data_IF_849084335117
#
_entry.id   IF_849084335117
#
_cell.length_a   1.000
_cell.length_b   1.000
_cell.length_c   1.000
_cell.angle_alpha   90.00
_cell.angle_beta   90.00
_cell.angle_gamma   90.00
#
_symmetry.space_group_name_H-M   'P 1'
#
loop_
_entity.id
_entity.type
_entity.pdbx_description
1 polymer ?
#
# COMPACT_ATOMS: atom_id res chain seq x y z
N UNK A 1 -27.56 17.93 -58.81
CA UNK A 1 -27.40 18.14 -56.99
C UNK A 1 -26.79 16.27 -56.54
N UNK A 2 -25.87 16.45 -56.33
CA UNK A 2 -25.06 14.65 -55.98
C UNK A 2 -25.60 14.67 -54.28
N UNK A 3 -26.21 13.73 -54.10
CA UNK A 3 -26.28 12.79 -52.67
C UNK A 3 -25.47 12.42 -51.77
N UNK A 4 -25.45 12.71 -50.68
CA UNK A 4 -24.42 11.89 -49.55
C UNK A 4 -25.38 11.18 -48.86
N UNK A 5 -25.16 9.80 -48.92
CA UNK A 5 -25.25 8.87 -48.20
C UNK A 5 -24.73 8.97 -46.39
N UNK A 6 -25.16 9.25 -44.91
CA UNK A 6 -24.50 8.93 -44.01
C UNK A 6 -24.42 7.39 -43.58
N UNK A 7 -23.06 7.11 -43.98
CA UNK A 7 -23.09 5.73 -43.81
C UNK A 7 -22.59 5.54 -42.00
N UNK A 8 -23.61 4.75 -41.22
CA UNK A 8 -23.33 3.82 -40.47
C UNK A 8 -21.85 3.51 -40.04
N UNK A 9 -21.49 3.92 -39.23
CA UNK A 9 -19.81 3.93 -38.35
C UNK A 9 -19.90 2.80 -37.82
N UNK A 10 -19.77 1.53 -38.41
CA UNK A 10 -19.29 0.42 -37.53
C UNK A 10 -17.89 0.34 -37.15
N UNK A 11 -17.70 0.35 -35.86
CA UNK A 11 -16.86 0.96 -34.78
C UNK A 11 -16.34 -0.69 -34.86
N UNK A 12 -15.02 -0.99 -36.35
CA UNK A 12 -14.58 -2.80 -36.23
C UNK A 12 -13.95 -2.52 -34.81
N UNK A 13 -14.59 -3.11 -33.97
CA UNK A 13 -14.30 -4.13 -32.83
C UNK A 13 -13.31 -4.98 -33.22
N UNK A 14 -11.74 -4.40 -32.96
CA UNK A 14 -10.66 -5.42 -33.19
C UNK A 14 -10.76 -6.59 -32.57
N UNK A 15 -11.25 -7.98 -33.27
CA UNK A 15 -10.64 -8.63 -32.20
C UNK A 15 -9.76 -8.94 -31.95
N UNK A 16 -9.41 -9.60 -30.78
CA UNK A 16 -8.29 -9.96 -30.06
C UNK A 16 -7.64 -10.42 -31.13
N UNK A 17 -6.35 -9.95 -31.76
CA UNK A 17 -5.40 -10.88 -32.61
C UNK A 17 -4.87 -12.10 -31.35
N UNK A 18 -4.86 -13.47 -32.23
CA UNK A 18 -4.51 -13.97 -31.11
C UNK A 18 -3.24 -14.37 -31.63
N UNK A 19 -1.99 -14.24 -30.43
CA UNK A 19 -0.78 -13.95 -30.45
C UNK A 19 -0.07 -15.74 -30.39
N UNK A 20 0.53 -16.28 -31.32
CA UNK A 20 1.42 -17.65 -31.15
C UNK A 20 2.42 -17.28 -30.64
N UNK A 21 3.54 -17.97 -29.85
CA UNK A 21 4.44 -18.07 -29.84
C UNK A 21 5.51 -17.54 -30.16
N UNK A 22 5.20 -18.02 -31.77
CA UNK A 22 6.53 -17.61 -32.75
C UNK A 22 6.23 -16.49 -33.06
N UNK A 23 5.29 -15.88 -32.96
CA UNK A 23 4.69 -14.51 -33.27
C UNK A 23 5.67 -13.52 -31.83
N UNK A 24 5.41 -14.10 -31.03
CA UNK A 24 6.50 -13.32 -29.72
C UNK A 24 7.74 -14.13 -29.57
N UNK A 25 8.38 -14.85 -30.45
CA UNK A 25 9.82 -14.80 -30.58
C UNK A 25 10.05 -14.42 -32.19
N UNK A 26 9.64 -14.26 -32.87
CA UNK A 26 9.66 -12.66 -33.89
C UNK A 26 9.72 -11.53 -33.38
N UNK A 27 8.68 -11.24 -32.75
CA UNK A 27 8.69 -10.04 -31.78
C UNK A 27 10.21 -9.52 -30.93
N UNK A 28 10.40 -10.53 -30.52
CA UNK A 28 11.58 -10.67 -29.21
C UNK A 28 12.55 -10.41 -30.44
N UNK A 29 12.73 -11.26 -31.39
CA UNK A 29 14.12 -10.76 -32.47
C UNK A 29 14.33 -9.40 -32.52
N UNK A 30 13.05 -8.76 -33.42
CA UNK A 30 12.79 -7.42 -33.56
C UNK A 30 13.63 -6.44 -32.76
N UNK A 31 13.04 -6.85 -31.42
CA UNK A 31 13.20 -5.98 -30.12
C UNK A 31 14.86 -5.78 -29.94
N UNK A 32 14.98 -7.17 -30.15
CA UNK A 32 16.55 -7.19 -29.35
C UNK A 32 17.92 -6.24 -30.34
N UNK A 33 17.45 -6.65 -31.55
CA UNK A 33 17.98 -5.48 -32.36
C UNK A 33 18.03 -4.11 -32.34
N UNK A 34 17.03 -3.89 -32.01
CA UNK A 34 16.64 -1.85 -32.15
C UNK A 34 16.92 -1.43 -30.05
N UNK A 35 16.84 -2.63 -29.42
CA UNK A 35 16.77 -2.29 -27.54
C UNK A 35 17.88 -1.38 -27.21
N UNK A 36 19.23 -1.76 -28.22
CA UNK A 36 20.40 -1.23 -27.72
C UNK A 36 20.54 0.61 -28.56
N UNK A 37 19.90 0.57 -29.30
CA UNK A 37 20.09 2.02 -30.52
C UNK A 37 18.82 3.02 -30.07
N UNK A 38 20.02 3.70 -29.15
CA UNK A 38 19.32 5.22 -28.90
C UNK A 38 17.94 5.68 -30.03
N UNK A 39 18.93 5.82 -31.12
CA UNK A 39 17.99 6.64 -32.37
C UNK A 39 17.01 5.83 -32.53
N UNK A 40 16.77 4.42 -32.19
CA UNK A 40 15.36 3.52 -32.63
C UNK A 40 14.60 3.38 -31.49
N UNK A 41 14.72 4.41 -30.37
CA UNK A 41 13.44 4.27 -29.10
C UNK A 41 12.34 4.40 -29.30
N UNK A 42 12.08 4.87 -30.28
CA UNK A 42 10.61 5.42 -30.74
C UNK A 42 9.99 3.91 -31.34
N UNK A 43 10.76 3.05 -32.45
CA UNK A 43 10.30 2.33 -32.74
C UNK A 43 10.71 0.96 -31.93
N UNK A 44 11.60 0.79 -30.99
CA UNK A 44 11.51 -0.45 -30.07
C UNK A 44 10.47 -0.35 -29.54
N UNK A 45 10.10 1.16 -28.57
CA UNK A 45 8.86 0.70 -28.10
C UNK A 45 7.57 0.85 -28.70
N UNK A 46 7.21 1.36 -29.90
CA UNK A 46 6.39 0.67 -30.15
C UNK A 46 6.18 -1.25 -30.39
N UNK A 47 7.29 -1.91 -31.03
CA UNK A 47 7.42 -3.40 -30.53
C UNK A 47 7.20 -3.92 -29.23
N UNK A 48 7.95 -2.76 -28.25
CA UNK A 48 7.68 -3.48 -26.68
C UNK A 48 6.38 -2.88 -25.92
N UNK A 49 5.56 -2.13 -26.53
CA UNK A 49 3.90 -2.41 -26.90
C UNK A 49 3.53 -4.01 -27.04
N UNK A 50 3.60 -4.01 -28.61
CA UNK A 50 3.05 -5.08 -29.15
C UNK A 50 3.62 -6.41 -28.33
N UNK A 51 4.53 -6.52 -27.78
CA UNK A 51 4.98 -7.56 -26.67
C UNK A 51 3.91 -7.57 -25.95
N UNK A 52 4.18 -6.35 -25.03
CA UNK A 52 3.29 -6.43 -23.92
C UNK A 52 2.00 -6.62 -24.29
N UNK A 53 1.21 -6.80 -25.39
CA UNK A 53 -0.23 -6.58 -25.62
C UNK A 53 -0.43 -8.31 -25.98
N UNK A 54 0.97 -8.53 -26.81
CA UNK A 54 0.69 -10.32 -26.91
C UNK A 54 0.75 -11.14 -26.09
N UNK A 55 2.15 -10.79 -25.05
CA UNK A 55 2.14 -11.38 -23.57
C UNK A 55 0.32 -11.50 -22.53
N UNK A 56 0.08 -10.61 -22.62
CA UNK A 56 -1.09 -9.92 -22.05
C UNK A 56 -2.76 -11.28 -22.83
N UNK A 57 -2.71 -11.32 -24.35
CA UNK A 57 -3.84 -11.23 -24.88
C UNK A 57 -3.28 -13.16 -25.45
N UNK A 58 -2.21 -13.85 -24.67
CA UNK A 58 -2.07 -15.23 -25.28
C UNK A 58 -2.72 -16.25 -24.51
N UNK A 59 -3.99 -16.79 -25.27
CA UNK A 59 -4.27 -17.52 -26.06
C UNK A 59 -3.95 -19.17 -25.35
N UNK A 60 -3.28 -19.70 -24.24
CA UNK A 60 -3.28 -20.96 -24.68
C UNK A 60 -4.17 -22.10 -24.42
N UNK A 61 -4.16 -22.43 -25.92
CA UNK A 61 -4.18 -23.49 -26.45
C UNK A 61 -3.54 -24.83 -26.14
N UNK A 62 -2.67 -24.77 -25.19
CA UNK A 62 -1.87 -25.58 -24.58
C UNK A 62 -1.44 -25.18 -22.81
N UNK A 63 -0.77 -26.08 -22.17
CA UNK A 63 -0.81 -25.77 -20.75
C UNK A 63 0.64 -24.48 -20.46
N UNK A 64 1.57 -24.33 -21.67
CA UNK A 64 2.27 -23.51 -21.20
C UNK A 64 2.40 -21.82 -21.18
N UNK A 65 2.57 -21.27 -20.52
CA UNK A 65 3.09 -19.56 -20.59
C UNK A 65 3.99 -19.41 -22.03
N UNK A 66 3.73 -18.29 -22.05
CA UNK A 66 4.76 -17.82 -23.46
C UNK A 66 5.85 -18.02 -22.93
N UNK A 67 6.74 -17.65 -23.24
CA UNK A 67 8.29 -17.94 -22.98
C UNK A 67 8.91 -16.35 -24.35
N UNK A 68 9.88 -15.94 -23.40
CA UNK A 68 10.30 -14.78 -23.78
C UNK A 68 11.68 -15.49 -23.92
N UNK A 69 12.71 -15.15 -25.14
CA UNK A 69 14.54 -15.42 -24.58
C UNK A 69 15.08 -14.36 -24.09
N UNK A 70 15.84 -15.30 -22.95
CA UNK A 70 16.39 -14.92 -22.04
C UNK A 70 17.78 -13.95 -22.17
N UNK A 71 18.11 -13.67 -23.78
CA UNK A 71 18.76 -12.54 -24.42
C UNK A 71 18.01 -11.17 -24.22
N UNK A 72 16.93 -11.38 -24.98
CA UNK A 72 16.16 -10.09 -24.55
C UNK A 72 15.94 -9.50 -22.85
N UNK A 73 15.39 -10.89 -22.15
CA UNK A 73 15.37 -10.22 -20.98
C UNK A 73 16.36 -9.28 -20.08
N UNK A 74 17.94 -10.23 -20.47
CA UNK A 74 19.21 -9.24 -19.91
C UNK A 74 19.84 -8.19 -20.82
N UNK A 75 19.02 -8.21 -22.12
CA UNK A 75 18.91 -6.57 -22.68
C UNK A 75 18.04 -5.53 -22.27
N UNK A 76 16.72 -5.94 -21.44
CA UNK A 76 15.66 -5.26 -20.80
C UNK A 76 16.68 -4.66 -19.65
N UNK A 77 17.24 -5.67 -18.74
CA UNK A 77 17.42 -5.14 -17.67
C UNK A 77 18.56 -4.57 -17.78
N UNK A 78 19.35 -3.92 -18.92
CA UNK A 78 20.63 -3.59 -19.41
C UNK A 78 19.71 -2.00 -19.60
N UNK A 79 18.65 -2.21 -19.70
CA UNK A 79 18.04 -0.64 -20.12
C UNK A 79 17.80 0.27 -18.81
N UNK A 80 17.78 -0.51 -17.78
CA UNK A 80 17.73 -0.42 -16.31
C UNK A 80 18.86 0.63 -16.12
N UNK A 81 20.10 0.12 -16.60
CA UNK A 81 21.15 0.60 -16.26
C UNK A 81 21.93 1.91 -16.52
N UNK A 82 21.05 2.43 -18.03
CA UNK A 82 21.52 3.19 -18.97
C UNK A 82 20.65 4.75 -17.82
N UNK A 83 19.51 4.57 -17.21
CA UNK A 83 18.36 5.30 -16.68
C UNK A 83 18.46 6.18 -18.44
N UNK A 84 16.73 6.38 -18.17
CA UNK A 84 16.00 7.34 -19.12
C UNK A 84 16.59 8.40 -19.16
N UNK A 85 16.91 8.79 -20.47
CA UNK A 85 17.46 9.72 -21.29
C UNK A 85 16.50 10.57 -21.57
N UNK A 86 16.29 12.30 -20.97
CA UNK A 86 15.08 13.57 -21.46
C UNK A 86 15.54 13.82 -22.54
N UNK A 87 16.79 13.70 -23.53
CA UNK A 87 16.99 14.56 -24.59
C UNK A 87 16.70 13.33 -25.62
N UNK A 88 16.39 12.30 -25.42
CA UNK A 88 16.05 11.27 -26.62
C UNK A 88 14.50 10.79 -26.47
N UNK A 89 13.59 10.81 -27.59
CA UNK A 89 12.48 10.73 -27.15
C UNK A 89 12.18 9.13 -27.50
N UNK A 90 11.27 9.21 -26.83
CA UNK A 90 10.56 7.54 -26.50
C UNK A 90 11.64 6.56 -25.97
N UNK A 91 13.02 7.63 -24.82
CA UNK A 91 13.81 6.69 -23.75
C UNK A 91 13.08 6.21 -22.85
N UNK A 92 12.23 7.05 -22.46
CA UNK A 92 11.50 7.17 -20.94
C UNK A 92 10.48 6.13 -21.82
N UNK A 93 9.86 6.05 -22.22
CA UNK A 93 8.84 5.21 -23.13
C UNK A 93 9.34 3.68 -22.91
N UNK A 94 10.45 3.65 -23.58
CA UNK A 94 11.27 2.21 -23.50
C UNK A 94 11.50 1.67 -22.23
N UNK A 95 11.93 2.68 -21.48
CA UNK A 95 12.69 2.31 -19.82
C UNK A 95 11.08 1.59 -19.23
N UNK A 96 9.98 2.15 -19.23
CA UNK A 96 9.01 1.98 -18.76
C UNK A 96 8.41 0.03 -19.08
N UNK A 97 8.23 0.64 -20.44
CA UNK A 97 7.32 -0.74 -21.24
C UNK A 97 8.37 -1.91 -21.08
N UNK A 98 9.88 -1.59 -20.60
CA UNK A 98 10.64 -2.70 -20.34
C UNK A 98 10.08 -3.13 -18.91
N UNK A 99 10.27 -1.85 -17.64
CA UNK A 99 9.41 -2.63 -16.29
C UNK A 99 8.26 -3.33 -16.04
N UNK A 100 7.40 -2.64 -17.40
CA UNK A 100 6.37 -3.66 -17.26
C UNK A 100 6.33 -4.86 -17.84
N UNK A 101 7.08 -5.06 -19.19
CA UNK A 101 7.25 -6.89 -19.07
C UNK A 101 7.76 -7.07 -18.35
N UNK A 102 8.80 -7.00 -18.03
CA UNK A 102 9.64 -7.71 -16.59
C UNK A 102 8.82 -7.83 -15.58
N UNK A 103 7.73 -6.99 -15.00
CA UNK A 103 7.18 -7.35 -14.03
C UNK A 103 5.97 -8.58 -14.63
N UNK A 104 6.05 -8.91 -15.87
CA UNK A 104 5.05 -9.88 -16.00
C UNK A 104 5.28 -11.09 -15.35
N UNK A 105 4.39 -12.08 -15.06
CA UNK A 105 3.93 -13.38 -14.55
C UNK A 105 4.87 -14.49 -15.74
N UNK A 106 4.81 -14.04 -17.05
CA UNK A 106 5.09 -14.41 -17.93
C UNK A 106 6.56 -14.63 -18.39
N UNK A 107 7.01 -13.38 -17.63
CA UNK A 107 8.76 -13.47 -17.44
C UNK A 107 9.29 -14.05 -16.52
N UNK A 108 10.84 -14.69 -17.14
CA UNK A 108 11.23 -15.27 -16.41
C UNK A 108 12.82 -14.16 -16.08
N UNK A 109 13.06 -14.08 -14.75
CA UNK A 109 14.63 -13.33 -14.82
C UNK A 109 15.25 -14.19 -13.37
N UNK A 110 16.39 -14.53 -13.80
CA UNK A 110 17.53 -15.44 -13.01
C UNK A 110 17.69 -14.65 -11.44
N UNK A 111 17.72 -15.71 -10.49
CA UNK A 111 17.89 -15.39 -9.12
C UNK A 111 19.66 -14.13 -9.02
N UNK A 112 20.67 -14.71 -10.11
CA UNK A 112 21.52 -13.75 -10.33
C UNK A 112 21.24 -12.41 -10.92
N UNK A 113 20.35 -12.42 -11.96
CA UNK A 113 20.05 -10.85 -12.51
C UNK A 113 19.45 -9.94 -11.82
N UNK A 114 18.80 -10.78 -10.85
CA UNK A 114 17.53 -9.98 -9.75
C UNK A 114 18.49 -9.22 -8.97
N UNK A 115 20.04 -9.96 -8.45
CA UNK A 115 20.30 -9.82 -7.59
C UNK A 115 21.81 -8.48 -8.10
N UNK A 116 22.17 -9.02 -9.16
CA UNK A 116 23.39 -8.07 -9.75
C UNK A 116 22.25 -6.49 -10.17
N UNK A 117 20.90 -6.38 -10.64
CA UNK A 117 20.32 -5.23 -10.70
C UNK A 117 20.09 -4.57 -9.38
N UNK A 118 19.77 -5.66 -7.85
CA UNK A 118 19.53 -4.80 -6.75
C UNK A 118 20.64 -4.39 -6.12
N UNK A 119 21.82 -4.59 -6.80
CA UNK A 119 23.41 -4.23 -6.47
C UNK A 119 23.43 -2.94 -7.58
N UNK A 120 23.06 -2.76 -8.54
CA UNK A 120 23.33 -1.45 -9.21
C UNK A 120 22.45 -0.29 -9.06
N UNK A 121 22.94 0.77 -9.10
CA UNK A 121 22.27 2.37 -9.21
C UNK A 121 20.79 1.85 -9.71
N UNK A 122 20.54 1.60 -11.01
CA UNK A 122 19.59 1.63 -11.04
C UNK A 122 18.21 0.69 -10.25
N UNK A 123 18.76 0.14 -8.83
CA UNK A 123 17.48 -0.37 -8.15
C UNK A 123 16.63 1.06 -7.15
N UNK A 124 17.66 1.63 -7.22
CA UNK A 124 16.61 3.53 -6.51
C UNK A 124 15.71 3.72 -7.29
N UNK A 125 15.95 3.25 -8.89
CA UNK A 125 14.75 4.38 -9.85
C UNK A 125 12.71 3.87 -9.19
N UNK A 126 12.71 4.61 -9.96
CA UNK A 126 10.57 5.00 -9.30
C UNK A 126 10.55 3.20 -9.95
N UNK A 127 9.45 2.51 -9.14
CA UNK A 127 8.57 1.44 -9.55
C UNK A 127 9.38 0.13 -9.83
N UNK A 128 11.16 0.00 -8.77
CA UNK A 128 11.86 -0.89 -9.05
C UNK A 128 11.23 -2.07 -7.63
N UNK A 129 10.47 -1.56 -6.67
CA UNK A 129 10.06 -2.52 -5.99
C UNK A 129 8.87 -3.35 -6.57
N UNK A 130 8.61 -3.35 -7.81
CA UNK A 130 7.55 -4.04 -8.06
C UNK A 130 8.06 -4.79 -8.93
N UNK A 131 9.33 -4.74 -9.64
CA UNK A 131 10.01 -6.14 -10.19
C UNK A 131 10.72 -6.99 -9.64
N UNK A 132 11.40 -6.61 -8.05
CA UNK A 132 12.16 -7.14 -7.24
C UNK A 132 10.38 -7.72 -6.43
N UNK A 133 10.25 -7.42 -6.22
CA UNK A 133 8.72 -8.45 -5.47
C UNK A 133 8.42 -9.34 -6.59
N UNK A 134 7.76 -9.12 -7.85
CA UNK A 134 7.60 -10.10 -8.47
C UNK A 134 8.41 -11.59 -8.63
N UNK A 135 9.56 -10.52 -9.66
CA UNK A 135 10.91 -11.71 -9.70
C UNK A 135 11.32 -12.30 -8.47
N UNK A 136 12.10 -10.99 -7.66
CA UNK A 136 12.15 -12.10 -6.44
C UNK A 136 11.54 -12.94 -5.89
N UNK A 137 9.97 -13.13 -5.73
CA UNK A 137 9.44 -14.28 -5.58
C UNK A 137 8.99 -15.36 -6.09
N UNK A 138 9.16 -15.01 -7.71
CA UNK A 138 8.88 -16.15 -8.61
C UNK A 138 10.64 -17.20 -8.31
N UNK A 139 11.76 -15.95 -8.39
CA UNK A 139 13.18 -16.42 -8.31
C UNK A 139 13.45 -17.28 -7.13
N UNK A 140 12.67 -17.02 -6.19
CA UNK A 140 12.88 -17.49 -4.77
C UNK A 140 14.02 -16.66 -4.32
N UNK A 141 14.21 -15.51 -4.30
CA UNK A 141 15.34 -14.88 -3.99
C UNK A 141 15.23 -13.52 -3.48
N UNK A 142 14.17 -13.22 -2.66
CA UNK A 142 13.77 -12.12 -2.28
C UNK A 142 14.77 -12.33 -1.05
N UNK A 143 15.02 -13.05 -0.39
CA UNK A 143 16.42 -12.74 0.61
C UNK A 143 17.48 -12.21 0.40
N UNK A 144 18.30 -12.43 -0.91
CA UNK A 144 19.42 -11.57 -1.34
C UNK A 144 19.18 -10.46 -1.90
N UNK A 145 18.21 -9.87 -2.21
CA UNK A 145 17.07 -8.80 -2.07
C UNK A 145 17.29 -7.74 -1.01
N UNK A 146 16.41 -8.37 0.16
CA UNK A 146 16.69 -7.20 1.25
C UNK A 146 17.71 -6.63 1.86
N UNK A 147 19.07 -7.01 2.01
CA UNK A 147 19.98 -6.22 2.18
C UNK A 147 20.16 -5.41 1.09
N UNK A 148 20.22 -5.18 -0.08
CA UNK A 148 20.05 -3.98 -0.93
C UNK A 148 18.83 -2.84 -0.31
N UNK A 149 17.42 -3.42 -0.57
CA UNK A 149 16.30 -2.44 -0.01
C UNK A 149 16.55 -2.02 0.98
N UNK A 150 17.48 -2.55 2.26
CA UNK A 150 17.89 -2.04 3.71
C UNK A 150 18.50 -0.62 3.14
N UNK A 151 19.70 -0.58 2.23
CA UNK A 151 20.78 -0.11 2.05
C UNK A 151 19.97 1.02 0.64
N UNK A 152 18.83 0.94 0.24
CA UNK A 152 17.87 2.02 -0.64
C UNK A 152 17.41 2.60 0.45
N UNK A 153 16.91 2.27 1.57
CA UNK A 153 16.13 2.88 2.69
C UNK A 153 16.85 3.86 3.53
N UNK A 154 18.42 4.00 3.13
CA UNK A 154 19.23 4.40 4.23
C UNK A 154 19.98 5.28 3.28
N UNK A 155 19.73 5.26 1.79
CA UNK A 155 20.36 6.63 0.69
C UNK A 155 19.47 7.33 0.96
N UNK A 156 20.19 8.71 0.37
CA UNK A 156 19.60 10.46 0.96
C UNK A 156 18.37 10.64 -0.25
N UNK A 157 18.83 9.56 -1.67
CA UNK A 157 17.90 9.72 -2.87
C UNK A 157 16.31 9.33 -2.39
N UNK A 158 15.43 10.10 -2.57
CA UNK A 158 13.82 9.74 -2.40
C UNK A 158 13.65 8.94 -3.52
N UNK A 159 13.80 8.53 -4.74
CA UNK A 159 13.09 7.01 -5.48
C UNK A 159 13.67 6.17 -4.59
N UNK A 160 14.82 6.06 -4.11
CA UNK A 160 15.28 5.15 -3.95
C UNK A 160 15.09 4.77 -2.09
N UNK A 161 14.77 5.82 -1.03
CA UNK A 161 14.15 5.68 0.20
C UNK A 161 12.46 5.17 -0.07
N UNK A 162 11.63 5.58 -0.95
CA UNK A 162 10.66 5.03 -1.36
C UNK A 162 10.25 3.69 -1.96
N UNK A 163 11.45 3.53 -2.94
CA UNK A 163 11.46 2.13 -3.47
C UNK A 163 11.82 1.01 -2.43
N UNK A 164 13.28 1.27 -1.57
CA UNK A 164 13.41 0.28 -0.33
C UNK A 164 12.35 0.46 0.87
N UNK A 165 11.34 1.52 0.95
CA UNK A 165 10.60 1.43 1.74
C UNK A 165 9.14 0.28 1.27
N UNK A 166 8.56 0.92 0.08
CA UNK A 166 8.14 -0.47 -0.63
C UNK A 166 8.30 -1.73 -0.83
N UNK A 167 9.58 -2.36 -0.85
CA UNK A 167 9.51 -3.37 -0.90
C UNK A 167 9.52 -4.21 0.52
N UNK A 168 10.43 -3.40 1.63
CA UNK A 168 10.59 -3.72 2.80
C UNK A 168 9.16 -3.98 3.91
N UNK A 169 8.08 -3.00 2.92
CA UNK A 169 6.53 -3.24 3.99
C UNK A 169 5.88 -4.58 3.40
N UNK A 170 6.51 -5.23 1.81
CA UNK A 170 5.67 -5.78 1.51
C UNK A 170 5.45 -7.17 2.42
N UNK A 171 4.22 -7.68 2.46
CA UNK A 171 3.59 -8.81 2.93
C UNK A 171 4.24 -10.41 2.60
N UNK A 172 5.14 -10.36 1.41
CA UNK A 172 5.65 -11.30 0.60
C UNK A 172 6.93 -11.57 1.40
N UNK A 173 6.89 -10.78 2.06
CA UNK A 173 8.65 -10.91 3.33
C UNK A 173 8.49 -11.54 4.22
N UNK A 174 7.11 -11.82 4.69
CA UNK A 174 6.97 -11.97 5.89
C UNK A 174 6.95 -13.85 6.48
N UNK A 175 6.39 -14.75 5.43
CA UNK A 175 6.48 -15.81 5.30
C UNK A 175 7.67 -16.61 5.30
N UNK A 176 8.24 -15.58 4.62
CA UNK A 176 10.13 -16.49 4.25
C UNK A 176 10.94 -15.89 5.72
N UNK A 177 10.63 -15.21 6.44
CA UNK A 177 11.42 -14.95 7.44
C UNK A 177 12.58 -14.04 7.47
N UNK A 178 12.09 -12.93 6.26
CA UNK A 178 13.63 -12.23 5.74
C UNK A 178 13.72 -10.59 6.83
N UNK A 179 12.67 -10.55 7.46
CA UNK A 179 12.18 -9.64 8.30
C UNK A 179 13.13 -9.65 9.76
N UNK A 180 14.45 -9.50 9.76
CA UNK A 180 15.16 -9.40 11.12
C UNK A 180 14.74 -8.33 12.11
N UNK A 181 15.19 -8.46 13.11
CA UNK A 181 15.22 -7.29 14.46
C UNK A 181 15.81 -6.38 13.79
N UNK A 182 16.87 -6.48 13.32
CA UNK A 182 18.07 -5.11 12.94
C UNK A 182 17.34 -4.36 11.34
N UNK A 183 16.93 -4.79 10.90
CA UNK A 183 16.15 -4.22 9.40
C UNK A 183 14.73 -3.76 10.11
N UNK A 184 14.00 -4.50 10.91
CA UNK A 184 12.89 -3.98 11.68
C UNK A 184 12.63 -2.91 12.21
N UNK A 185 13.63 -2.51 12.92
CA UNK A 185 13.96 -1.46 14.07
C UNK A 185 14.28 -0.36 12.69
N UNK A 186 15.51 -0.42 11.87
CA UNK A 186 15.88 0.61 10.97
C UNK A 186 14.56 0.87 10.12
N UNK A 187 13.65 0.01 9.58
CA UNK A 187 12.63 0.44 8.77
C UNK A 187 11.36 1.60 10.03
N UNK A 188 11.36 0.94 11.02
CA UNK A 188 10.44 1.35 12.11
C UNK A 188 11.13 2.87 12.22
N UNK A 189 12.54 3.10 12.41
CA UNK A 189 13.18 4.24 12.64
C UNK A 189 13.16 5.44 11.64
N UNK A 190 12.81 4.90 10.47
CA UNK A 190 13.17 5.76 9.39
C UNK A 190 11.41 6.35 9.34
N UNK A 191 10.14 5.30 9.44
CA UNK A 191 9.30 5.41 9.45
C UNK A 191 8.34 6.52 10.54
N UNK A 192 8.74 6.54 11.90
CA UNK A 192 8.94 7.31 12.60
C UNK A 192 9.52 8.80 12.68
N UNK A 193 10.80 8.79 12.03
CA UNK A 193 11.27 9.98 11.43
C UNK A 193 10.38 10.70 10.21
N UNK A 194 10.41 10.22 9.59
CA UNK A 194 9.22 10.83 8.20
C UNK A 194 7.79 11.28 8.76
N UNK A 195 7.34 10.59 9.33
CA UNK A 195 6.13 11.07 9.90
C UNK A 195 5.75 12.32 10.74
N UNK A 196 7.18 12.29 11.67
CA UNK A 196 7.52 13.30 12.94
C UNK A 196 8.14 14.60 12.09
N UNK A 197 8.87 14.72 10.98
CA UNK A 197 9.48 15.60 10.07
C UNK A 197 9.38 15.96 9.16
N UNK A 198 8.30 16.04 8.58
CA UNK A 198 7.95 16.61 7.29
C UNK A 198 7.42 18.17 7.31
N UNK A 199 8.28 18.91 6.54
CA UNK A 199 7.90 20.39 5.99
C UNK A 199 6.29 20.78 5.85
N UNK A 200 6.37 22.19 6.26
CA UNK A 200 4.62 22.85 6.38
C UNK A 200 5.20 23.86 5.05
N UNK A 201 6.11 23.60 4.75
CA UNK A 201 6.29 24.53 3.38
C UNK A 201 6.13 23.83 2.15
N UNK A 202 5.29 24.38 1.40
CA UNK A 202 5.53 23.85 0.07
C UNK A 202 6.51 24.21 -0.76
N UNK A 203 6.76 22.89 -1.88
CA UNK A 203 7.55 23.32 -2.67
C UNK A 203 7.99 24.44 -3.62
N UNK A 204 8.58 24.78 -3.99
CA UNK A 204 8.72 25.90 -5.03
C UNK A 204 8.11 25.50 -6.39
N UNK A 205 7.56 26.38 -7.10
CA UNK A 205 6.65 25.93 -8.48
C UNK A 205 7.43 25.58 -9.35
N UNK A 206 7.42 24.45 -9.63
CA UNK A 206 8.35 24.08 -11.09
C UNK A 206 8.33 24.27 -12.03
N UNK A 207 7.21 25.28 -12.47
CA UNK A 207 6.60 25.59 -13.69
C UNK A 207 7.43 27.16 -13.78
N UNK A 208 7.56 27.89 -12.32
CA UNK A 208 8.04 29.27 -12.19
C UNK A 208 9.27 29.44 -12.78
N UNK A 209 10.01 30.38 -13.71
CA UNK A 209 10.87 30.70 -14.12
C UNK A 209 11.17 32.34 -13.20
N UNK A 210 10.79 32.80 -12.65
CA UNK A 210 10.92 33.92 -11.50
C UNK A 210 12.13 33.53 -10.94
N UNK A 211 13.30 34.26 -11.72
CA UNK A 211 14.64 34.83 -11.95
C UNK A 211 14.53 36.10 -10.49
N UNK A 212 13.64 36.51 -10.32
CA UNK A 212 13.36 37.82 -9.45
C UNK A 212 11.88 38.08 -8.49
N UNK A 213 11.49 37.18 -8.63
CA UNK A 213 10.15 36.97 -7.22
C UNK A 213 10.81 36.25 -6.26
N UNK A 214 10.24 36.77 -5.15
CA UNK A 214 10.42 35.97 -4.06
C UNK A 214 9.04 34.67 -4.34
N UNK A 215 9.74 33.90 -4.01
CA UNK A 215 8.84 32.59 -4.02
C UNK A 215 8.12 32.88 -2.48
N UNK A 216 6.82 33.27 -2.71
CA UNK A 216 6.03 33.01 -1.68
C UNK A 216 6.24 31.67 -0.83
N UNK A 217 6.84 31.87 0.20
CA UNK A 217 6.99 30.63 1.28
C UNK A 217 5.31 30.33 1.70
N UNK A 218 4.82 29.85 0.75
CA UNK A 218 3.04 28.92 0.67
C UNK A 218 3.43 27.95 2.07
N UNK A 219 3.25 27.77 3.22
CA UNK A 219 3.05 27.07 3.88
C UNK A 219 1.82 26.02 3.43
N UNK A 220 1.40 24.83 3.20
CA UNK A 220 0.45 23.97 3.24
C UNK A 220 -0.55 24.21 3.97
N UNK A 221 -2.06 24.01 3.61
CA UNK A 221 -3.14 24.36 4.28
C UNK A 221 -3.52 23.11 4.94
N UNK A 222 -4.36 23.34 5.51
CA UNK A 222 -5.75 22.31 6.54
C UNK A 222 -6.32 21.83 4.90
N UNK A 223 -7.36 20.99 5.17
CA UNK A 223 -8.47 20.82 4.47
C UNK A 223 -9.60 21.60 4.37
N UNK A 224 -10.03 22.53 5.16
CA UNK A 224 -10.84 23.96 5.33
C UNK A 224 -10.10 24.88 4.54
N UNK A 225 -8.66 24.77 4.15
CA UNK A 225 -7.78 25.83 3.67
C UNK A 225 -6.98 27.09 4.36
N UNK A 226 -7.27 27.08 6.10
CA UNK A 226 -6.67 27.45 6.75
C UNK A 226 -5.28 27.07 6.57
N UNK A 227 -3.89 28.13 7.01
CA UNK A 227 -2.77 27.65 6.95
C UNK A 227 -2.38 26.26 8.17
N UNK A 228 -1.49 25.80 7.70
CA UNK A 228 -0.91 24.42 8.64
C UNK A 228 -0.31 25.26 9.66
N UNK A 229 -0.02 24.78 10.84
CA UNK A 229 1.01 25.32 12.18
C UNK A 229 1.42 23.95 12.77
N UNK A 230 0.56 23.10 12.74
CA UNK A 230 1.01 21.70 13.41
C UNK A 230 1.93 20.92 12.15
N UNK A 231 1.84 19.46 13.10
CA UNK A 231 2.97 18.67 12.20
C UNK A 231 1.87 18.12 10.56
N UNK A 232 2.72 18.14 9.94
CA UNK A 232 2.19 17.79 8.34
C UNK A 232 1.85 16.39 8.25
N UNK A 233 0.50 16.25 7.78
CA UNK A 233 -0.03 14.89 7.52
C UNK A 233 -0.60 14.40 5.93
N UNK A 234 -1.09 13.25 5.60
CA UNK A 234 -1.85 13.42 4.29
C UNK A 234 -2.98 13.88 4.00
N UNK A 235 -3.73 14.86 5.34
CA UNK A 235 -4.69 16.04 5.02
C UNK A 235 -4.30 17.05 4.74
N UNK A 236 -2.97 17.34 4.95
CA UNK A 236 -2.31 18.71 4.54
C UNK A 236 -2.12 18.78 3.01
N UNK A 237 -3.04 20.09 2.54
CA UNK A 237 -3.11 20.69 1.37
C UNK A 237 -1.82 21.37 0.28
N UNK A 238 -1.12 20.82 -0.34
CA UNK A 238 -0.17 22.13 -1.03
C UNK A 238 -0.37 21.98 -2.66
N UNK A 239 -0.11 22.65 -3.10
CA UNK A 239 0.35 22.90 -4.64
C UNK A 239 1.36 22.00 -5.55
N UNK A 240 2.28 22.23 -4.98
CA UNK A 240 3.64 21.47 -4.58
C UNK A 240 4.17 20.67 -3.40
N UNK A 241 4.59 19.44 -3.18
CA UNK A 241 4.82 18.97 -1.99
C UNK A 241 6.45 18.64 -1.97
N UNK A 242 7.00 18.73 -0.96
CA UNK A 242 8.39 18.68 -1.05
C UNK A 242 8.59 16.68 -1.07
N UNK A 243 10.09 16.36 -1.07
CA UNK A 243 10.14 15.01 -1.02
C UNK A 243 10.22 14.29 -0.02
N UNK A 244 10.60 14.90 1.73
CA UNK A 244 9.81 15.20 2.91
C UNK A 244 8.74 14.76 3.13
N UNK A 245 7.33 15.63 2.49
CA UNK A 245 6.22 15.20 2.63
C UNK A 245 5.57 14.65 1.75
N UNK A 246 6.53 13.98 0.56
CA UNK A 246 5.88 12.70 -0.18
C UNK A 246 6.56 11.51 0.63
N UNK A 247 7.07 11.33 1.18
CA UNK A 247 8.27 10.51 2.16
C UNK A 247 6.90 10.13 3.40
N UNK A 248 7.00 11.46 3.97
CA UNK A 248 5.39 11.42 4.99
C UNK A 248 4.04 10.45 4.48
N UNK A 249 3.31 11.45 3.06
CA UNK A 249 2.59 10.23 3.11
C UNK A 249 3.05 9.04 2.42
N UNK A 250 3.59 8.79 1.85
CA UNK A 250 4.21 7.49 1.50
C UNK A 250 3.86 6.53 2.97
N UNK A 251 4.71 6.93 3.77
CA UNK A 251 5.45 6.11 4.97
C UNK A 251 3.78 6.34 5.76
N UNK A 252 2.71 7.00 5.82
CA UNK A 252 1.48 7.11 6.41
C UNK A 252 0.59 5.32 5.56
N UNK A 253 0.59 5.58 4.43
CA UNK A 253 0.60 4.61 3.66
C UNK A 253 0.70 3.26 3.65
N UNK A 254 1.93 2.85 4.09
CA UNK A 254 2.51 1.84 4.50
C UNK A 254 2.58 1.63 5.90
N UNK A 255 2.18 2.42 6.84
CA UNK A 255 2.37 2.19 8.75
C UNK A 255 1.61 0.87 8.50
N UNK A 256 0.36 0.91 8.54
CA UNK A 256 -0.30 -0.25 8.78
C UNK A 256 0.11 -1.70 8.53
N UNK A 257 0.33 -1.88 6.98
CA UNK A 257 1.01 -3.20 6.63
C UNK A 257 2.58 -3.30 7.27
N UNK A 258 3.13 -2.14 7.89
CA UNK A 258 4.57 -2.02 8.21
C UNK A 258 4.32 -3.07 10.03
N UNK A 259 3.13 -2.42 10.63
CA UNK A 259 2.71 -2.75 11.79
C UNK A 259 2.18 -4.19 11.78
N UNK A 260 1.65 -4.79 11.12
CA UNK A 260 1.20 -6.08 10.66
C UNK A 260 1.99 -6.66 10.69
N UNK A 261 3.28 -6.18 9.62
CA UNK A 261 4.40 -7.62 9.64
C UNK A 261 5.21 -7.96 10.55
N UNK A 262 5.43 -6.75 11.15
CA UNK A 262 6.13 -6.46 12.68
C UNK A 262 5.16 -7.68 13.53
N UNK A 263 4.12 -7.28 13.74
CA UNK A 263 3.29 -8.23 14.52
C UNK A 263 3.42 -9.63 14.77
N UNK A 264 2.92 -10.14 13.37
CA UNK A 264 3.07 -11.54 12.95
C UNK A 264 4.94 -12.11 12.87
N UNK A 265 5.86 -11.40 12.51
CA UNK A 265 7.22 -11.67 12.70
C UNK A 265 7.22 -11.73 13.79
N UNK A 266 7.26 -10.77 14.93
CA UNK A 266 7.90 -11.03 16.22
C UNK A 266 6.59 -10.70 17.52
N UNK A 267 5.49 -10.80 17.18
CA UNK A 267 4.42 -11.25 18.26
C UNK A 267 4.28 -12.61 18.33
N UNK A 268 4.18 -12.97 19.81
CA UNK A 268 3.67 -14.02 20.63
C UNK A 268 1.68 -14.25 20.15
N UNK A 269 1.60 -15.60 20.03
CA UNK A 269 -0.02 -15.25 19.95
C UNK A 269 -0.24 -15.63 21.36
N UNK A 270 -1.71 -14.82 21.76
CA UNK A 270 -1.80 -15.05 22.82
C UNK A 270 -2.59 -16.61 23.22
N UNK A 271 -1.69 -17.21 24.21
CA UNK A 271 -2.44 -18.57 24.05
C UNK A 271 -3.83 -18.59 25.06
N UNK A 272 -4.85 -18.71 25.32
CA UNK A 272 -5.55 -18.95 26.21
C UNK A 272 -5.30 -20.84 26.88
N UNK A 273 -4.84 -20.76 27.84
CA UNK A 273 -4.28 -21.43 28.73
C UNK A 273 -5.58 -22.86 28.57
N UNK A 274 -5.60 -23.64 27.59
CA UNK A 274 -6.87 -24.57 27.42
C UNK A 274 -7.42 -25.48 26.52
N UNK A 275 -6.77 -25.13 24.99
CA UNK A 275 -6.72 -25.62 23.85
C UNK A 275 -5.70 -26.20 23.45
N UNK A 276 -5.73 -27.65 23.41
CA UNK A 276 -4.66 -28.37 21.88
C UNK A 276 -5.02 -28.40 20.52
N UNK A 277 -4.33 -27.23 20.17
CA UNK A 277 -4.13 -27.00 18.73
C UNK A 277 -2.98 -28.10 17.90
N UNK A 278 -3.59 -29.10 17.23
CA UNK A 278 -3.36 -29.96 16.06
C UNK A 278 -2.22 -28.29 14.83
N UNK A 279 -1.06 -28.15 15.20
CA UNK A 279 -0.69 -27.53 13.94
C UNK A 279 -0.38 -28.49 12.46
N UNK A 280 -1.43 -27.91 11.82
CA UNK A 280 -1.20 -28.07 10.10
C UNK A 280 -0.34 -26.82 9.98
N UNK A 281 0.57 -27.36 9.03
CA UNK A 281 1.86 -26.27 8.45
C UNK A 281 1.70 -25.43 7.23
N UNK A 282 0.69 -24.89 6.97
CA UNK A 282 0.45 -23.68 5.91
C UNK A 282 -0.85 -23.20 6.45
N UNK A 283 -0.82 -21.91 6.31
CA UNK A 283 -1.71 -20.78 6.69
C UNK A 283 -1.73 -20.53 8.25
N UNK A 284 -0.73 -20.30 8.76
CA UNK A 284 -0.61 -19.16 9.96
C UNK A 284 -0.42 -18.03 9.80
N UNK A 285 -1.23 -17.19 9.06
CA UNK A 285 -1.78 -15.58 9.69
C UNK A 285 -2.76 -15.65 10.94
N UNK A 286 -1.55 -15.04 11.50
CA UNK A 286 -2.45 -14.59 13.76
C UNK A 286 -3.33 -13.57 13.10
N UNK A 287 -4.90 -13.73 13.54
CA UNK A 287 -5.64 -12.74 14.04
C UNK A 287 -4.66 -11.68 14.48
N UNK A 288 -4.22 -10.99 14.17
CA UNK A 288 -3.54 -9.09 14.90
C UNK A 288 -3.85 -9.04 15.98
N UNK A 289 -4.80 -9.04 16.89
CA UNK A 289 -5.42 -8.71 17.61
C UNK A 289 -5.47 -9.50 18.96
N UNK A 290 -5.18 -11.11 18.34
CA UNK A 290 -4.56 -11.76 19.37
C UNK A 290 -2.89 -12.22 19.32
N UNK A 291 -2.27 -10.68 19.04
CA UNK A 291 -0.99 -11.02 18.88
C UNK A 291 -0.04 -10.05 20.02
N UNK A 292 0.32 -10.47 21.02
CA UNK A 292 1.22 -9.88 21.91
C UNK A 292 2.80 -9.59 21.69
N UNK A 293 3.03 -8.54 21.57
CA UNK A 293 4.71 -8.72 22.07
C UNK A 293 5.05 -7.45 22.95
N UNK A 294 6.13 -8.29 24.11
CA UNK A 294 6.98 -8.33 25.40
C UNK A 294 7.42 -6.81 24.56
N UNK A 295 7.26 -5.86 25.91
CA UNK A 295 8.09 -4.33 25.79
C UNK A 295 9.15 -4.30 25.56
N UNK A 296 10.16 -5.38 25.59
CA UNK A 296 11.46 -5.23 25.31
C UNK A 296 11.90 -5.51 23.52
N UNK A 297 10.94 -6.53 22.94
CA UNK A 297 10.92 -6.28 21.44
C UNK A 297 10.01 -5.20 21.14
N UNK A 298 9.16 -4.70 21.29
CA UNK A 298 8.25 -3.44 21.16
C UNK A 298 9.68 -2.34 21.02
N UNK A 299 10.29 -2.10 22.39
CA UNK A 299 11.27 -0.98 22.24
C UNK A 299 12.64 -1.58 21.60
N UNK A 300 12.77 -2.58 21.29
CA UNK A 300 13.67 -2.82 20.25
C UNK A 300 13.42 -2.38 18.93
N UNK A 301 12.28 -3.25 18.70
CA UNK A 301 12.12 -3.34 17.19
C UNK A 301 10.90 -1.92 16.36
N UNK A 302 10.05 -1.69 17.30
CA UNK A 302 9.65 -0.52 16.62
C UNK A 302 9.71 1.08 17.59
N UNK A 303 10.53 1.19 18.63
CA UNK A 303 10.91 2.61 19.07
C UNK A 303 10.10 3.60 19.02
N UNK A 304 10.34 4.53 19.04
CA UNK A 304 9.40 5.40 19.09
C UNK A 304 8.13 5.50 17.86
N UNK A 305 8.44 4.69 17.01
CA UNK A 305 7.24 4.51 15.65
C UNK A 305 5.95 4.21 16.43
N UNK A 306 5.60 3.71 17.66
CA UNK A 306 4.54 3.66 18.37
C UNK A 306 3.96 5.13 18.66
N UNK A 307 4.83 5.74 19.79
CA UNK A 307 4.67 6.95 20.30
C UNK A 307 4.09 8.27 18.72
N UNK A 308 4.85 7.81 17.86
CA UNK A 308 4.83 9.03 16.65
C UNK A 308 3.26 8.86 15.83
N UNK A 309 3.33 7.48 15.53
CA UNK A 309 1.98 6.85 14.74
C UNK A 309 0.87 7.11 15.61
N UNK A 310 0.62 7.46 16.76
CA UNK A 310 -0.28 7.95 17.51
C UNK A 310 -0.46 8.97 17.91
N UNK A 311 0.68 9.91 17.69
CA UNK A 311 0.34 11.31 17.50
C UNK A 311 0.32 11.42 16.53
N UNK A 312 0.63 11.05 15.14
CA UNK A 312 -0.20 11.71 13.93
C UNK A 312 -1.22 11.23 13.63
N UNK A 313 -2.14 10.07 14.07
CA UNK A 313 -3.43 9.27 14.17
C UNK A 313 -3.85 10.41 14.86
N UNK A 314 -3.83 11.05 15.89
CA UNK A 314 -4.36 11.69 16.68
C UNK A 314 -4.97 12.84 16.31
N UNK A 315 -3.79 13.66 15.18
CA UNK A 315 -3.92 14.79 14.74
C UNK A 315 -4.55 14.46 13.47
N UNK A 316 -4.76 13.44 12.66
CA UNK A 316 -5.18 13.09 11.92
C UNK A 316 -6.95 13.17 12.21
N UNK A 317 -7.36 12.74 13.21
CA UNK A 317 -8.55 12.44 13.50
C UNK A 317 -9.18 14.11 14.09
N UNK A 318 -8.28 14.90 14.62
CA UNK A 318 -8.78 16.51 14.71
C UNK A 318 -8.89 17.20 13.28
N UNK A 319 -7.90 16.76 12.06
CA UNK A 319 -8.33 16.99 11.23
C UNK A 319 -9.39 16.54 10.16
N UNK A 320 -10.25 15.46 10.31
CA UNK A 320 -11.25 14.58 9.77
C UNK A 320 -12.67 15.76 10.32
N UNK A 321 -12.40 15.97 12.02
CA UNK A 321 -13.41 16.82 11.45
C UNK A 321 -13.59 18.51 11.47
N UNK A 322 -13.29 18.34 10.57
CA UNK A 322 -12.97 20.00 9.72
C UNK A 322 -13.29 20.14 8.27
N UNK A 323 -14.05 20.94 7.99
CA UNK A 323 -15.35 20.88 7.23
C UNK A 323 -14.73 20.98 5.82
N UNK A 324 -14.87 20.08 5.04
CA UNK A 324 -13.56 19.61 3.32
C UNK A 324 -14.26 21.12 2.79
N UNK A 325 -13.77 21.56 1.68
CA UNK A 325 -13.83 22.35 0.99
C UNK A 325 -14.02 21.87 -0.87
N UNK A 326 -13.32 20.34 -1.10
CA UNK A 326 -14.03 20.06 -2.29
C UNK A 326 -14.42 18.85 -1.81
N UNK A 327 -15.36 17.46 -2.54
CA UNK A 327 -15.64 16.32 -2.35
C UNK A 327 -14.08 15.58 -2.38
N UNK A 328 -13.60 15.54 -3.15
CA UNK A 328 -12.38 14.44 -3.55
C UNK A 328 -11.49 14.58 -1.88
N UNK A 329 -11.20 15.87 -1.34
CA UNK A 329 -10.78 16.15 0.00
C UNK A 329 -11.44 15.23 1.03
N UNK A 330 -13.03 15.03 1.02
CA UNK A 330 -13.71 14.58 1.91
C UNK A 330 -13.99 12.89 1.91
N UNK A 331 -13.78 12.67 0.95
CA UNK A 331 -13.27 10.61 0.23
C UNK A 331 -11.90 10.58 0.41
N UNK A 332 -11.03 11.23 0.55
CA UNK A 332 -9.32 11.41 1.43
C UNK A 332 -9.37 11.20 2.93
N UNK A 333 -9.80 12.43 3.11
CA UNK A 333 -10.55 12.42 4.90
C UNK A 333 -10.95 11.47 5.36
N UNK A 334 -11.77 10.99 4.56
CA UNK A 334 -12.71 9.19 5.19
C UNK A 334 -11.63 8.30 5.52
N UNK A 335 -11.20 8.09 4.14
CA UNK A 335 -9.76 7.06 3.88
C UNK A 335 -9.40 7.26 4.76
N UNK A 336 -8.42 8.36 5.21
CA UNK A 336 -7.32 8.80 6.05
C UNK A 336 -7.77 8.31 7.79
N UNK A 337 -9.06 8.52 7.89
CA UNK A 337 -9.65 8.11 9.19
C UNK A 337 -9.68 6.70 9.16
N UNK A 338 -10.53 6.49 8.37
CA UNK A 338 -9.97 4.63 8.67
C UNK A 338 -8.85 4.11 8.97
N UNK A 339 -7.77 4.65 8.43
CA UNK A 339 -6.49 4.18 8.24
C UNK A 339 -6.06 4.22 9.56
N UNK A 340 -6.51 5.26 9.91
CA UNK A 340 -5.66 6.13 11.42
C UNK A 340 -6.30 4.94 12.62
N UNK A 341 -7.87 4.82 12.09
CA UNK A 341 -8.55 3.63 13.30
C UNK A 341 -7.85 2.35 13.36
N UNK A 342 -7.55 1.92 12.14
CA UNK A 342 -6.93 0.70 11.84
C UNK A 342 -5.48 0.65 13.09
N UNK A 343 -4.67 1.63 12.55
CA UNK A 343 -3.04 1.92 12.78
C UNK A 343 -3.61 1.93 14.48
N UNK A 344 -4.19 2.84 15.22
CA UNK A 344 -4.52 2.41 16.47
C UNK A 344 -4.95 1.62 17.27
N UNK A 345 -5.94 0.62 16.76
CA UNK A 345 -6.27 -0.81 17.04
C UNK A 345 -4.97 -1.76 17.00
N UNK A 346 -4.54 -1.78 16.10
CA UNK A 346 -3.19 -2.49 16.13
C UNK A 346 -2.01 -2.21 16.71
N UNK A 347 -1.74 -0.82 17.68
CA UNK A 347 -0.64 -0.56 18.29
C UNK A 347 -0.94 -0.61 19.54
N UNK A 348 -2.60 -0.65 20.28
CA UNK A 348 -3.15 -1.01 20.92
C UNK A 348 -3.04 -2.77 21.39
N UNK A 349 -3.08 -3.23 20.50
CA UNK A 349 -2.17 -4.62 20.69
C UNK A 349 -0.36 -4.96 20.47
N UNK A 350 0.09 -3.92 20.28
CA UNK A 350 1.68 -4.43 20.19
C UNK A 350 1.82 -3.54 21.55
N UNK A 351 1.31 -2.57 21.59
CA UNK A 351 2.03 -1.74 22.97
C UNK A 351 0.38 -1.48 23.99
N UNK A 352 0.61 -2.45 25.28
CA UNK A 352 -0.47 -1.76 25.79
C UNK A 352 -0.14 -0.99 26.64
N UNK A 353 0.54 -0.15 26.71
CA UNK A 353 0.62 1.53 27.37
C UNK A 353 0.19 1.99 26.77
N UNK A 354 -0.06 1.98 25.19
CA UNK A 354 -0.97 3.03 24.41
C UNK A 354 -2.31 3.02 24.65
N UNK A 355 -3.17 1.94 25.52
CA UNK A 355 -4.28 1.56 25.05
C UNK A 355 -5.40 2.68 25.77
N UNK A 356 -5.27 3.22 26.98
CA UNK A 356 -6.09 4.09 27.70
C UNK A 356 -6.20 5.44 27.02
N UNK A 357 -5.07 5.73 26.42
CA UNK A 357 -4.80 7.34 25.65
C UNK A 357 -5.49 7.40 24.07
N UNK A 358 -5.08 5.73 23.58
CA UNK A 358 -5.83 5.46 22.53
C UNK A 358 -7.27 5.03 22.65
N UNK A 359 -7.81 4.71 23.63
CA UNK A 359 -9.63 4.64 23.96
C UNK A 359 -10.44 5.73 24.26
N UNK A 360 -9.68 6.61 24.90
CA UNK A 360 -10.35 7.59 25.50
C UNK A 360 -10.11 8.64 24.06
N UNK A 361 -9.30 8.89 23.49
CA UNK A 361 -10.00 9.53 21.95
C UNK A 361 -10.51 8.95 20.96
N UNK A 362 -10.55 7.61 20.90
CA UNK A 362 -11.47 6.52 19.96
C UNK A 362 -13.23 7.42 20.33
N UNK A 363 -13.16 6.67 21.63
CA UNK A 363 -14.57 7.00 22.58
C UNK A 363 -14.78 8.68 21.93
N UNK A 364 -13.97 9.71 22.35
CA UNK A 364 -14.55 11.03 21.89
C UNK A 364 -14.86 11.08 20.15
N UNK A 365 -14.15 10.18 19.72
CA UNK A 365 -14.55 10.32 17.95
C UNK A 365 -15.71 9.87 17.93
N UNK A 366 -16.06 8.27 18.35
CA UNK A 366 -16.69 8.11 18.42
C UNK A 366 -18.40 8.49 18.65
N UNK A 367 -18.46 9.26 19.75
CA UNK A 367 -19.21 9.85 20.30
C UNK A 367 -19.85 11.21 19.25
N UNK A 368 -18.96 11.82 18.38
CA UNK A 368 -18.82 12.49 17.49
C UNK A 368 -19.10 12.15 15.88
N UNK A 369 -19.27 10.82 15.66
CA UNK A 369 -19.50 10.41 14.31
C UNK A 369 -20.84 9.24 14.58
N UNK A 370 -21.03 9.05 15.50
CA UNK A 370 -22.35 8.46 16.10
C UNK A 370 -23.41 9.12 15.01
N UNK A 371 -24.04 8.13 14.57
CA UNK A 371 -25.40 8.52 13.69
C UNK A 371 -24.98 9.02 12.86
N UNK A 372 -23.97 9.51 12.09
CA UNK A 372 -23.89 10.21 11.19
C UNK A 372 -23.48 9.02 10.00
N UNK A 373 -24.25 9.34 9.02
CA UNK A 373 -24.11 8.09 8.04
C UNK A 373 -23.43 7.74 7.17
N UNK A 374 -22.52 9.28 6.79
CA UNK A 374 -21.09 9.22 5.81
C UNK A 374 -20.03 8.46 7.14
N UNK A 375 -20.14 8.26 8.34
CA UNK A 375 -19.23 7.40 8.48
C UNK A 375 -19.17 5.89 8.57
N UNK A 376 -20.28 5.61 8.15
CA UNK A 376 -20.72 4.17 8.17
C UNK A 376 -19.59 3.18 8.31
N UNK A 377 -18.45 3.45 7.18
CA UNK A 377 -17.28 2.69 6.71
C UNK A 377 -16.26 2.82 7.99
N UNK A 378 -16.10 4.05 8.52
CA UNK A 378 -15.19 3.98 9.83
C UNK A 378 -16.08 3.71 10.80
N UNK A 379 -17.21 3.62 11.30
CA UNK A 379 -17.66 2.82 12.44
C UNK A 379 -17.50 1.42 12.81
N UNK A 380 -17.07 0.57 11.39
CA UNK A 380 -16.78 -0.48 11.51
C UNK A 380 -15.08 -0.72 12.12
N UNK A 381 -14.74 -0.41 12.39
CA UNK A 381 -13.47 -0.34 12.60
C UNK A 381 -13.56 0.33 13.92
N UNK A 382 -14.31 1.29 14.54
CA UNK A 382 -14.63 1.98 15.89
C UNK A 382 -15.26 0.62 16.05
N UNK A 383 -15.77 -0.04 16.08
CA UNK A 383 -16.58 -1.37 16.58
C UNK A 383 -16.05 -2.14 16.67
N UNK A 384 -14.80 -2.69 15.67
CA UNK A 384 -13.62 -3.88 16.07
C UNK A 384 -12.54 -2.81 17.19
N UNK A 385 -12.62 -1.93 16.87
CA UNK A 385 -11.42 -1.61 18.65
C UNK A 385 -12.46 -1.50 19.55
N UNK A 386 -13.26 -1.33 20.04
CA UNK A 386 -13.87 -1.36 21.30
C UNK A 386 -14.37 -2.93 21.64
N UNK A 387 -14.35 -3.77 20.63
CA UNK A 387 -14.09 -5.07 20.75
C UNK A 387 -12.84 -5.72 21.23
N UNK A 388 -11.55 -5.43 20.43
CA UNK A 388 -10.50 -5.54 21.17
C UNK A 388 -10.16 -5.00 22.51
N UNK A 389 -10.66 -4.13 22.94
CA UNK A 389 -10.18 -2.87 23.86
C UNK A 389 -10.78 -2.77 25.00
N UNK A 390 -11.85 -2.92 24.69
CA UNK A 390 -13.14 -2.34 25.84
C UNK A 390 -12.73 -3.10 27.24
N UNK A 391 -12.51 -4.03 27.49
CA UNK A 391 -12.07 -5.25 28.39
C UNK A 391 -11.21 -4.73 29.21
N UNK A 392 -9.98 -4.06 28.89
CA UNK A 392 -8.99 -3.34 29.38
C UNK A 392 -8.89 -2.35 29.42
N UNK A 393 -10.12 -1.62 29.27
CA UNK A 393 -10.15 -0.42 30.15
C UNK A 393 -11.57 -0.38 30.98
N UNK A 394 -12.35 -1.56 30.99
CA UNK A 394 -13.94 -1.37 31.96
C UNK A 394 -14.73 -0.78 31.12
N UNK A 395 -14.84 -0.43 29.69
CA UNK A 395 -15.72 0.09 29.14
C UNK A 395 -17.03 -0.81 28.77
N UNK A 396 -18.32 -0.58 29.01
CA UNK A 396 -19.29 -1.24 28.39
C UNK A 396 -19.51 -1.11 26.85
N UNK A 397 -19.20 -1.46 25.45
CA UNK A 397 -19.54 -1.17 24.27
C UNK A 397 -20.93 -1.28 23.56
N UNK A 398 -21.98 -2.08 24.88
CA UNK A 398 -22.95 -2.42 24.16
C UNK A 398 -23.88 -1.13 23.50
N UNK A 399 -24.30 0.11 23.80
CA UNK A 399 -24.82 0.91 23.19
C UNK A 399 -24.17 1.13 21.76
N UNK A 400 -23.08 1.06 21.38
CA UNK A 400 -22.67 1.24 20.34
C UNK A 400 -22.45 -0.22 19.55
N UNK A 401 -23.07 -1.50 20.09
CA UNK A 401 -23.15 -2.57 19.33
C UNK A 401 -24.48 -2.38 18.59
N UNK A 402 -25.28 -1.87 20.02
CA UNK A 402 -26.71 -1.96 19.33
C UNK A 402 -26.94 -1.04 18.59
N UNK A 403 -26.39 0.10 18.37
CA UNK A 403 -26.71 1.15 17.22
C UNK A 403 -26.25 0.19 15.64
N UNK A 404 -24.93 -0.09 15.46
CA UNK A 404 -24.35 -0.54 14.44
C UNK A 404 -24.82 -1.75 13.63
N UNK A 405 -25.18 -2.84 14.96
CA UNK A 405 -25.91 -4.05 14.17
C UNK A 405 -27.28 -4.07 14.13
N UNK A 406 -28.38 -3.67 15.05
CA UNK A 406 -29.30 -3.09 14.99
C UNK A 406 -29.90 -2.24 13.49
N UNK A 407 -29.36 -1.39 12.96
CA UNK A 407 -29.37 0.04 12.27
C UNK A 407 -28.60 -0.12 11.34
N UNK A 408 -27.35 0.32 11.87
CA UNK A 408 -25.92 0.59 10.27
C UNK A 408 -25.91 -0.11 9.55
N UNK A 409 -25.79 -2.02 10.12
CA UNK A 409 -25.77 -3.06 9.00
C UNK A 409 -26.56 -3.17 8.15
N UNK A 410 -28.77 -2.90 8.92
CA UNK A 410 -29.36 -3.22 7.65
C UNK A 410 -29.87 -2.16 6.73
N UNK A 411 -29.35 -0.70 7.33
CA UNK A 411 -28.96 0.19 6.45
C UNK A 411 -28.03 0.73 5.23
N UNK A 412 -26.79 -0.40 5.43
CA UNK A 412 -25.88 -0.80 4.32
C UNK A 412 -25.92 -1.58 3.68
N UNK A 413 -26.76 -2.77 3.61
CA UNK A 413 -26.60 -3.98 2.90
C UNK A 413 -26.04 -4.04 1.65
N UNK A 414 -26.67 -3.26 0.87
CA UNK A 414 -26.40 -2.81 -0.42
C UNK A 414 -24.60 -2.73 -0.86
N UNK A 415 -24.24 -2.10 0.65
CA UNK A 415 -22.30 -1.33 0.35
C UNK A 415 -21.68 -2.81 0.16
N UNK A 416 -21.21 -3.62 -0.54
CA UNK A 416 -20.59 -4.28 -0.51
C UNK A 416 -19.46 -4.63 -0.06
N UNK A 417 -18.63 -3.33 -0.24
CA UNK A 417 -17.16 -2.89 0.81
C UNK A 417 -17.26 -3.20 2.30
N UNK A 418 -18.37 -2.35 2.97
CA UNK A 418 -18.60 -2.37 3.94
C UNK A 418 -19.29 -3.56 4.56
N UNK A 419 -20.66 -4.34 4.04
CA UNK A 419 -20.68 -5.70 4.40
C UNK A 419 -19.42 -6.62 4.18
N UNK A 420 -18.75 -6.85 3.13
CA UNK A 420 -17.90 -7.27 3.42
C UNK A 420 -16.96 -7.09 4.90
N UNK A 421 -16.79 -6.15 4.95
CA UNK A 421 -15.96 -6.00 6.55
C UNK A 421 -16.55 -6.47 7.22
N UNK A 422 -17.65 -6.37 7.65
CA UNK A 422 -18.95 -6.74 8.56
C UNK A 422 -18.40 -7.85 9.00
N UNK A 423 -18.58 -9.15 7.47
CA UNK A 423 -19.04 -10.34 7.60
C UNK A 423 -16.89 -10.93 8.06
N UNK A 424 -16.28 -10.35 7.43
CA UNK A 424 -14.63 -10.40 8.00
C UNK A 424 -14.56 -10.34 9.22
N UNK A 425 -14.93 -9.30 9.95
CA UNK A 425 -14.77 -8.84 11.33
C UNK A 425 -15.13 -10.24 11.96
N UNK A 426 -17.10 -10.65 11.91
CA UNK A 426 -17.64 -11.77 12.28
C UNK A 426 -17.03 -12.92 12.37
N UNK A 427 -16.50 -13.38 11.18
CA UNK A 427 -15.95 -14.41 10.51
C UNK A 427 -14.51 -14.49 11.80
N UNK A 428 -13.60 -13.76 11.31
CA UNK A 428 -12.57 -14.03 12.08
C UNK A 428 -12.33 -14.21 13.45
N UNK A 429 -13.50 -13.31 13.87
CA UNK A 429 -13.87 -13.18 15.82
C UNK A 429 -14.47 -14.31 16.18
N UNK A 430 -15.44 -15.18 15.54
CA UNK A 430 -16.80 -16.11 15.60
C UNK A 430 -16.65 -16.91 17.14
N UNK A 431 -15.10 -17.08 17.24
CA UNK A 431 -15.43 -18.36 18.72
C UNK A 431 -15.34 -16.99 20.05
N UNK A 432 -14.90 -15.94 19.84
CA UNK A 432 -14.64 -14.69 20.57
C UNK A 432 -16.29 -13.67 20.98
N UNK A 433 -16.41 -13.29 19.80
CA UNK A 433 -18.00 -12.89 19.32
C UNK A 433 -19.00 -13.77 20.30
N UNK A 434 -18.91 -15.23 20.18
CA UNK A 434 -19.63 -16.26 20.72
C UNK A 434 -19.55 -16.58 22.39
N UNK A 435 -18.26 -16.21 22.78
CA UNK A 435 -17.89 -16.35 23.97
C UNK A 435 -18.30 -15.21 25.03
N UNK A 436 -18.22 -14.12 24.95
CA UNK A 436 -17.62 -12.67 25.31
C UNK A 436 -19.03 -12.23 25.03
N UNK A 437 -19.91 -12.48 23.78
CA UNK A 437 -20.80 -10.89 23.75
C UNK A 437 -21.93 -12.36 23.29
N UNK A 438 -22.98 -10.88 23.17
CA UNK A 438 -24.49 -11.58 22.82
C UNK A 438 -25.00 -11.06 21.53
N UNK A 439 -24.23 -10.51 20.65
CA UNK A 439 -23.87 -10.37 19.23
C UNK A 439 -24.74 -11.24 18.48
N UNK A 440 -24.45 -12.51 18.26
CA UNK A 440 -25.05 -13.30 17.67
C UNK A 440 -26.64 -13.71 18.18
N UNK A 441 -26.48 -13.45 19.13
CA UNK A 441 -28.48 -13.73 19.45
C UNK A 441 -29.19 -12.49 19.16
N UNK A 442 -28.37 -11.19 19.68
CA UNK A 442 -29.27 -10.39 19.81
C UNK A 442 -28.92 -9.46 18.64
N UNK A 443 -28.75 -10.33 17.45
CA UNK A 443 -28.44 -9.20 16.07
C UNK A 443 -28.95 -10.07 14.65
N UNK A 444 -29.22 -11.26 15.31
CA UNK A 444 -30.07 -12.53 13.99
C UNK A 444 -31.34 -11.56 13.75
N UNK A 445 -31.76 -12.19 12.57
CA UNK A 445 -31.25 -12.61 11.48
C UNK A 445 -30.59 -11.25 10.63
N UNK A 446 -30.35 -9.82 10.85
CA UNK A 446 -29.60 -8.87 10.17
C UNK A 446 -28.15 -9.16 10.39
N UNK A 447 -27.60 -10.05 10.89
CA UNK A 447 -26.09 -10.40 10.84
C UNK A 447 -26.23 -11.90 9.55
N UNK A 448 -27.36 -12.77 9.14
CA UNK A 448 -27.53 -13.70 8.36
C UNK A 448 -28.14 -12.80 7.10
N UNK A 449 -28.19 -11.65 6.77
CA UNK A 449 -29.19 -11.21 5.88
C UNK A 449 -27.59 -10.67 5.32
#
# INVERSE_FOLDING_TARGET
MAASSVGVWKRNVLKPKDFTQEDILALSGNIEQLIAIPDKSDECSLLLRQLFVALQTYHSGSALCPSIPQSLVRKMLEVFSESPQPKIAGSMNKYLLCQMIISETAVEVTASDMVNLAASKAAGNANMATVFLTQGHRSKCLYKIVPHAKSLLLSQDFESQKTGLTFLTSDCLVPGNFLDEEIAATVSERLSHWLSSASLFQAPNPRSLNIFGKDDERTVTEIDGTPSTNLFTVLNIGQYYTEDQLMNIHSFSCLYQWLHNVAQRFGSSIKNDGGSSIASGEDLVLPIHKTKMDKATVTKVLGNLVTKSVEYCFRLIDQCERRTKVQMDAELQLSSLMEAVRILDIICSLDEDQTARVFHELKRLSTRIFQESRYSTVLIYVVIFFFHHSAAVVHDPRDTYDYFFSRLVPENLNNQGFVTAVVNFVAQNLEEIAERTDILTDYFPSLFK
#
